data_IF_849164887895
#
_entry.id   IF_849164887895
#
_cell.length_a   1.000
_cell.length_b   1.000
_cell.length_c   1.000
_cell.angle_alpha   90.00
_cell.angle_beta   90.00
_cell.angle_gamma   90.00
#
_symmetry.space_group_name_H-M   'P 1'
#
loop_
_entity.id
_entity.type
_entity.pdbx_description
1 polymer ?
#
# COMPACT_ATOMS: atom_id res chain seq x y z
N UNK A 1 -9.90 13.20 -7.53
CA UNK A 1 -8.96 12.40 -7.95
C UNK A 1 -8.79 10.55 -7.22
N UNK A 2 -9.46 9.47 -7.85
CA UNK A 2 -9.34 8.61 -7.18
C UNK A 2 -7.72 7.84 -7.09
N UNK A 3 -7.66 6.95 -5.40
CA UNK A 3 -6.26 6.74 -5.80
C UNK A 3 -6.08 5.47 -5.45
N UNK A 4 -4.54 4.93 -5.90
CA UNK A 4 -4.18 3.89 -6.70
C UNK A 4 -3.84 2.88 -5.53
N UNK A 5 -4.61 1.55 -5.62
CA UNK A 5 -4.41 0.17 -4.80
C UNK A 5 -3.87 -1.11 -5.98
N UNK A 6 -3.12 -1.71 -5.34
CA UNK A 6 -2.51 -2.88 -6.01
C UNK A 6 -3.69 -3.75 -5.75
N UNK A 7 -4.24 -5.03 -6.73
CA UNK A 7 -4.91 -5.63 -7.04
C UNK A 7 -4.43 -6.99 -7.55
N UNK A 8 -4.62 -8.44 -6.53
CA UNK A 8 -4.01 -9.61 -7.13
C UNK A 8 -5.43 -10.33 -6.97
N UNK A 9 -5.28 -10.93 -8.87
CA UNK A 9 -6.27 -11.39 -9.15
C UNK A 9 -6.83 -13.29 -8.59
N UNK A 10 -6.93 -13.49 -7.69
CA UNK A 10 -7.43 -14.99 -7.10
C UNK A 10 -7.96 -15.88 -7.56
N UNK A 11 -9.02 -14.71 -8.34
CA UNK A 11 -9.96 -15.75 -9.11
C UNK A 11 -8.91 -16.63 -10.31
N UNK A 12 -8.05 -16.64 -10.61
CA UNK A 12 -7.40 -17.28 -11.42
C UNK A 12 -6.44 -18.15 -10.48
N UNK A 13 -5.74 -19.83 -11.34
CA UNK A 13 -5.59 -20.72 -11.01
C UNK A 13 -4.00 -19.68 -10.87
N UNK A 14 -3.28 -18.86 -11.46
CA UNK A 14 -1.88 -18.23 -11.80
C UNK A 14 -2.44 -16.73 -11.77
N UNK A 15 -2.90 -16.20 -10.29
CA UNK A 15 -2.87 -15.09 -10.30
C UNK A 15 -1.96 -13.68 -10.90
N UNK A 16 -2.69 -13.03 -10.85
CA UNK A 16 -1.78 -11.61 -11.63
C UNK A 16 -2.08 -10.37 -10.88
N UNK A 17 -1.18 -9.52 -10.43
CA UNK A 17 -0.93 -8.44 -9.52
C UNK A 17 -1.38 -7.33 -10.95
N UNK A 18 -1.88 -6.31 -10.64
CA UNK A 18 -1.95 -4.73 -11.26
C UNK A 18 -2.31 -3.46 -10.58
N UNK A 19 -2.67 -2.83 -10.84
CA UNK A 19 -2.70 -0.85 -10.57
C UNK A 19 -4.13 -1.07 -11.06
N UNK A 20 -5.10 -0.77 -9.81
CA UNK A 20 -6.50 -0.07 -9.89
C UNK A 20 -6.80 0.67 -9.14
N UNK A 21 -7.55 1.85 -9.49
CA UNK A 21 -8.37 2.95 -8.94
C UNK A 21 -9.74 2.64 -8.69
N UNK A 22 -10.28 1.39 -8.71
CA UNK A 22 -11.45 0.36 -8.44
C UNK A 22 -11.38 -0.35 -8.02
N UNK A 23 -12.00 -0.45 -6.16
CA UNK A 23 -12.46 -1.98 -5.60
C UNK A 23 -13.76 -2.02 -6.36
N UNK A 24 -14.13 -3.52 -6.36
CA UNK A 24 -15.30 -4.40 -6.56
C UNK A 24 -14.75 -5.34 -6.04
N UNK A 25 -15.71 -6.07 -5.13
CA UNK A 25 -16.46 -7.11 -4.78
C UNK A 25 -16.36 -8.25 -5.77
N UNK A 26 -15.49 -8.64 -6.30
CA UNK A 26 -14.73 -9.81 -7.31
C UNK A 26 -14.45 -10.93 -6.81
N UNK A 27 -13.63 -10.97 -5.39
CA UNK A 27 -13.22 -11.77 -4.41
C UNK A 27 -11.64 -11.60 -4.93
N UNK A 28 -10.93 -10.77 -5.81
CA UNK A 28 -9.61 -10.00 -5.46
C UNK A 28 -9.21 -9.65 -4.48
N UNK A 29 -7.95 -9.32 -3.65
CA UNK A 29 -7.21 -8.95 -2.48
C UNK A 29 -7.30 -7.67 -3.19
N UNK A 30 -7.33 -6.44 -2.37
CA UNK A 30 -6.65 -5.22 -2.88
C UNK A 30 -5.95 -4.27 -1.65
N UNK A 31 -4.72 -3.93 -2.52
CA UNK A 31 -3.87 -3.64 -1.35
C UNK A 31 -3.45 -2.27 -1.33
N UNK A 32 -3.69 -0.72 -0.57
CA UNK A 32 -3.42 0.20 -0.78
C UNK A 32 -4.49 1.09 0.39
N UNK A 33 -4.91 2.41 -0.19
CA UNK A 33 -4.38 3.12 -1.05
C UNK A 33 -2.86 3.33 -0.49
N UNK A 34 -2.07 3.51 -2.18
CA UNK A 34 -0.43 4.13 -1.86
C UNK A 34 -0.74 5.76 -2.16
N UNK A 35 -0.61 6.02 -1.21
CA UNK A 35 -0.56 7.59 -1.20
C UNK A 35 1.04 8.50 -0.62
N UNK A 36 1.36 9.43 -1.25
CA UNK A 36 1.74 10.21 -0.66
C UNK A 36 3.68 9.90 -1.51
N UNK A 37 3.77 10.01 -2.27
CA UNK A 37 5.10 9.84 -2.67
C UNK A 37 5.61 8.03 -2.77
N UNK A 38 4.90 7.21 -2.82
CA UNK A 38 5.02 5.70 -2.86
C UNK A 38 4.34 5.45 -4.19
N UNK A 39 5.17 4.83 -5.17
CA UNK A 39 5.06 4.54 -6.84
C UNK A 39 4.45 3.27 -6.59
N UNK A 40 2.88 3.20 -6.75
CA UNK A 40 2.82 1.39 -7.12
C UNK A 40 3.37 0.79 -8.38
N UNK A 41 4.18 1.27 -9.15
CA UNK A 41 4.62 0.72 -10.25
C UNK A 41 5.85 -0.05 -9.82
N UNK A 42 6.63 0.85 -8.47
CA UNK A 42 7.82 0.44 -8.02
C UNK A 42 7.44 -0.73 -6.71
N UNK A 43 6.35 -0.63 -6.12
CA UNK A 43 5.83 -2.00 -5.25
C UNK A 43 6.05 -3.02 -6.41
N UNK A 44 5.14 -2.87 -7.59
CA UNK A 44 5.04 -4.16 -8.40
C UNK A 44 6.41 -4.42 -9.04
N UNK A 45 7.12 -3.62 -9.40
CA UNK A 45 8.45 -4.36 -9.93
C UNK A 45 9.51 -4.72 -8.81
N UNK A 46 9.32 -4.27 -7.06
CA UNK A 46 10.07 -5.00 -6.51
C UNK A 46 9.16 -6.33 -6.29
N UNK A 47 7.69 -6.39 -6.01
CA UNK A 47 7.23 -7.53 -6.48
C UNK A 47 7.52 -8.57 -7.35
N UNK A 48 7.46 -8.21 -8.59
CA UNK A 48 8.19 -9.30 -9.68
C UNK A 48 9.25 -9.68 -9.72
N UNK A 49 10.28 -8.65 -9.03
CA UNK A 49 11.71 -8.93 -8.72
C UNK A 49 12.02 -9.96 -8.05
N UNK A 50 11.32 -10.03 -6.86
CA UNK A 50 11.48 -10.73 -5.54
C UNK A 50 10.49 -12.00 -5.89
N UNK A 51 9.32 -12.05 -5.85
CA UNK A 51 8.95 -13.25 -6.00
C UNK A 51 8.42 -13.79 -7.58
N UNK A 52 8.74 -13.50 -8.65
CA UNK A 52 8.92 -13.76 -10.28
C UNK A 52 7.32 -13.97 -10.48
N UNK A 53 6.42 -12.98 -9.42
CA UNK A 53 4.74 -13.37 -10.22
C UNK A 53 4.73 -12.36 -11.55
N UNK A 54 3.09 -12.87 -12.04
CA UNK A 54 3.06 -12.33 -13.45
C UNK A 54 2.37 -10.78 -12.78
N UNK A 55 2.70 -9.44 -13.94
CA UNK A 55 2.11 -8.47 -14.04
C UNK A 55 1.34 -8.32 -15.17
N UNK A 56 1.56 -9.15 -15.87
CA UNK A 56 0.79 -9.30 -17.34
C UNK A 56 -1.08 -10.00 -17.52
N UNK A 57 -1.51 -9.80 -18.50
CA UNK A 57 -2.99 -9.86 -18.48
C UNK A 57 -3.16 -11.18 -19.34
N UNK A 58 -2.09 -11.74 -19.70
CA UNK A 58 -1.90 -12.70 -20.94
C UNK A 58 -3.02 -13.92 -20.16
N UNK A 59 -4.41 -14.17 -20.74
CA UNK A 59 -4.88 -15.59 -20.61
C UNK A 59 -3.97 -16.67 -20.90
N UNK A 60 -4.24 -17.25 -19.50
CA UNK A 60 -3.14 -18.80 -19.90
C UNK A 60 -4.37 -20.11 -20.38
N UNK A 61 -3.82 -20.66 -21.64
CA UNK A 61 -5.03 -21.87 -22.36
C UNK A 61 -4.08 -23.42 -22.04
N UNK A 62 -4.56 -23.57 -22.47
CA UNK A 62 -4.54 -25.22 -22.54
C UNK A 62 -3.14 -25.33 -23.70
N UNK A 63 -2.93 -24.25 -24.47
CA UNK A 63 -2.26 -24.56 -25.17
C UNK A 63 -1.24 -23.36 -24.73
N UNK A 64 0.70 -23.50 -24.73
CA UNK A 64 1.36 -23.29 -24.00
C UNK A 64 1.61 -21.78 -25.15
N UNK A 65 1.91 -20.70 -24.50
CA UNK A 65 2.64 -19.60 -25.65
C UNK A 65 3.92 -19.51 -25.05
N UNK A 66 4.52 -18.88 -26.17
CA UNK A 66 6.11 -18.35 -26.31
C UNK A 66 6.28 -17.83 -24.70
N UNK A 67 6.97 -17.74 -24.56
CA UNK A 67 8.05 -17.48 -23.37
C UNK A 67 8.77 -15.93 -23.88
N UNK A 68 8.15 -14.96 -22.69
CA UNK A 68 8.09 -13.38 -22.72
C UNK A 68 9.79 -13.11 -22.29
N UNK A 69 9.92 -11.60 -22.52
CA UNK A 69 11.37 -11.12 -21.96
C UNK A 69 11.68 -11.41 -20.53
N UNK A 70 10.01 -11.21 -19.70
CA UNK A 70 10.47 -11.12 -17.99
C UNK A 70 10.25 -13.16 -17.73
N UNK A 71 10.76 -13.66 -18.18
CA UNK A 71 11.02 -14.77 -17.90
C UNK A 71 12.36 -15.07 -18.29
N UNK A 72 12.89 -14.40 -19.51
CA UNK A 72 14.39 -14.75 -20.00
C UNK A 72 15.25 -13.89 -18.80
N UNK A 73 14.81 -12.97 -18.22
CA UNK A 73 15.64 -12.41 -17.50
C UNK A 73 14.75 -12.08 -15.73
N UNK A 74 14.32 -13.34 -15.37
CA UNK A 74 13.76 -13.71 -14.51
C UNK A 74 13.22 -13.22 -13.35
N UNK A 75 12.41 -12.09 -14.33
CA UNK A 75 11.23 -11.76 -13.68
C UNK A 75 9.84 -12.35 -13.83
N UNK A 76 9.83 -13.25 -14.56
CA UNK A 76 8.38 -14.44 -14.04
C UNK A 76 8.49 -15.73 -14.32
N UNK A 77 8.17 -16.89 -13.62
CA UNK A 77 8.56 -17.70 -13.93
C UNK A 77 7.40 -18.69 -15.13
N UNK A 78 7.12 -17.42 -16.02
CA UNK A 78 5.77 -17.93 -17.35
C UNK A 78 4.81 -18.93 -17.04
N UNK A 79 3.97 -19.00 -15.95
CA UNK A 79 2.62 -19.84 -16.39
C UNK A 79 2.42 -19.98 -17.59
N UNK A 80 1.90 -18.66 -18.13
CA UNK A 80 1.40 -18.63 -19.40
C UNK A 80 2.40 -19.98 -20.73
N UNK A 81 3.69 -19.73 -20.59
CA UNK A 81 4.65 -20.81 -21.10
C UNK A 81 4.37 -22.23 -20.67
N UNK A 82 3.92 -22.80 -19.60
CA UNK A 82 3.65 -24.03 -18.95
C UNK A 82 4.99 -23.96 -18.39
N UNK A 83 5.97 -23.33 -17.76
CA UNK A 83 7.32 -23.19 -17.22
C UNK A 83 7.16 -23.59 -15.77
N UNK A 84 6.26 -23.34 -14.38
CA UNK A 84 5.82 -23.50 -13.83
C UNK A 84 4.66 -23.91 -13.31
N UNK A 85 4.65 -25.04 -12.56
CA UNK A 85 3.22 -25.80 -12.22
C UNK A 85 2.30 -24.96 -11.02
N UNK A 86 1.19 -24.93 -10.93
CA UNK A 86 0.22 -24.43 -9.80
C UNK A 86 0.73 -24.09 -8.45
N UNK A 87 1.17 -25.17 -7.97
CA UNK A 87 1.42 -25.26 -6.72
C UNK A 87 3.17 -24.38 -6.45
N UNK A 88 3.90 -24.12 -6.98
CA UNK A 88 5.13 -23.54 -6.84
C UNK A 88 4.06 -22.17 -7.31
N UNK A 89 4.24 -22.39 -8.12
CA UNK A 89 3.43 -20.74 -8.78
C UNK A 89 2.22 -19.95 -7.20
N UNK A 90 1.31 -21.10 -6.56
CA UNK A 90 0.89 -20.35 -5.39
C UNK A 90 2.02 -20.33 -4.23
N UNK A 91 2.91 -20.87 -4.39
CA UNK A 91 4.02 -20.48 -3.13
C UNK A 91 4.31 -19.10 -3.16
N UNK A 92 4.52 -18.96 -4.57
CA UNK A 92 5.55 -17.38 -5.13
C UNK A 92 4.16 -16.05 -4.40
N UNK A 93 2.92 -16.65 -5.23
CA UNK A 93 1.87 -15.58 -4.48
C UNK A 93 1.64 -15.23 -3.23
N UNK A 94 1.90 -16.54 -2.35
CA UNK A 94 1.80 -16.75 -0.73
C UNK A 94 2.66 -15.45 -0.39
N UNK A 95 4.18 -15.89 -0.88
CA UNK A 95 4.73 -14.40 -0.41
C UNK A 95 5.00 -13.79 -0.87
N UNK A 96 4.35 -13.22 -2.10
CA UNK A 96 4.01 -12.23 -2.89
C UNK A 96 2.74 -11.07 -2.04
N UNK A 97 2.13 -11.48 -1.62
CA UNK A 97 0.74 -11.62 -0.74
C UNK A 97 1.00 -11.09 0.60
N UNK A 98 1.94 -11.54 1.14
CA UNK A 98 2.58 -11.35 2.14
C UNK A 98 3.63 -9.77 2.89
N UNK A 99 4.33 -10.26 1.09
CA UNK A 99 4.84 -8.79 1.04
C UNK A 99 3.81 -7.69 1.17
N UNK A 100 2.98 -7.89 0.24
CA UNK A 100 1.70 -6.46 0.47
C UNK A 100 0.69 -6.68 1.68
N UNK A 101 1.20 -7.54 2.93
CA UNK A 101 0.35 -7.62 3.96
C UNK A 101 2.26 -7.48 4.88
N UNK A 102 2.77 -6.87 4.42
CA UNK A 102 4.08 -5.98 5.29
C UNK A 102 5.25 -6.74 5.97
N UNK A 103 5.44 -7.90 5.37
CA UNK A 103 6.53 -8.70 5.55
C UNK A 103 7.62 -7.85 4.21
N UNK A 104 8.41 -7.03 4.63
CA UNK A 104 9.34 -6.79 3.67
C UNK A 104 10.86 -7.55 4.08
N UNK A 105 10.89 -7.97 4.99
CA UNK A 105 12.19 -8.50 5.48
C UNK A 105 13.26 -9.34 4.04
N UNK A 106 12.23 -10.26 3.32
CA UNK A 106 12.91 -11.33 2.42
C UNK A 106 12.95 -9.86 1.40
N UNK A 107 12.43 -9.09 0.33
CA UNK A 107 12.30 -8.25 -0.40
C UNK A 107 13.37 -7.27 -0.03
N UNK A 108 13.92 -7.27 1.35
CA UNK A 108 15.00 -5.97 1.61
C UNK A 108 16.73 -7.04 1.87
N UNK A 109 16.59 -8.42 2.15
CA UNK A 109 17.68 -8.78 1.95
C UNK A 109 17.85 -9.09 0.51
N UNK A 110 17.19 -9.24 -0.41
CA UNK A 110 17.65 -9.70 -1.93
C UNK A 110 18.15 -8.30 -2.30
N UNK A 111 16.92 -7.06 -2.24
CA UNK A 111 17.65 -5.83 -2.78
C UNK A 111 18.66 -5.21 -2.34
N UNK A 112 19.10 -5.53 -1.37
CA UNK A 112 20.47 -5.27 -0.25
C UNK A 112 21.94 -6.12 -1.07
N UNK A 113 21.22 -7.18 -1.44
CA UNK A 113 22.26 -8.20 -1.92
C UNK A 113 22.54 -7.83 -3.41
N UNK A 114 21.74 -7.57 -4.21
CA UNK A 114 21.79 -7.22 -5.23
C UNK A 114 22.21 -5.61 -5.63
N UNK A 115 21.85 -4.67 -4.67
CA UNK A 115 22.84 -3.60 -4.54
C UNK A 115 24.22 -3.34 -4.93
N UNK A 116 24.43 -4.22 -3.13
CA UNK A 116 26.03 -4.95 -3.21
C UNK A 116 26.87 -5.40 -4.26
N UNK A 117 26.21 -6.32 -4.91
CA UNK A 117 26.69 -6.91 -6.50
C UNK A 117 26.93 -5.90 -7.25
N UNK A 118 25.63 -5.18 -7.21
CA UNK A 118 25.77 -3.87 -8.31
C UNK A 118 26.92 -2.76 -8.60
N UNK A 119 26.92 -2.74 -7.10
CA UNK A 119 28.00 -1.94 -6.92
C UNK A 119 30.08 -2.10 -6.60
N UNK A 120 29.88 -3.67 -6.50
CA UNK A 120 31.26 -3.99 -6.75
C UNK A 120 31.65 -4.81 -8.21
N UNK A 121 30.43 -5.06 -9.24
CA UNK A 121 30.82 -4.77 -10.51
C UNK A 121 30.60 -3.70 -11.27
N UNK A 122 30.70 -2.36 -10.87
CA UNK A 122 31.06 -0.97 -11.12
C UNK A 122 29.38 -0.74 -11.36
N UNK A 123 28.39 -1.08 -11.49
CA UNK A 123 27.45 -0.76 -11.75
C UNK A 123 26.17 0.44 -11.21
N UNK A 124 26.64 1.35 -10.97
CA UNK A 124 26.38 2.56 -10.01
C UNK A 124 24.88 3.12 -10.67
N UNK A 125 24.62 2.75 -11.44
CA UNK A 125 23.37 3.62 -11.91
C UNK A 125 22.22 2.29 -11.67
N UNK A 126 22.43 1.52 -11.50
CA UNK A 126 21.81 -0.10 -11.12
C UNK A 126 21.74 -0.20 -9.41
N UNK A 127 22.93 -0.24 -9.51
CA UNK A 127 23.19 -0.37 -8.01
C UNK A 127 22.22 1.19 -7.05
N UNK A 128 22.53 2.16 -7.72
CA UNK A 128 21.36 3.33 -7.29
C UNK A 128 20.26 3.32 -7.33
N UNK A 129 19.47 2.33 -8.03
CA UNK A 129 18.10 1.74 -8.70
C UNK A 129 17.75 1.17 -6.83
N UNK A 130 18.53 0.06 -7.30
CA UNK A 130 17.98 -0.82 -5.72
C UNK A 130 17.96 0.04 -4.45
N UNK A 131 19.00 1.02 -4.37
CA UNK A 131 19.22 1.85 -3.31
C UNK A 131 17.81 2.41 -3.29
N UNK A 132 17.49 3.42 -4.17
CA UNK A 132 16.21 3.89 -4.26
C UNK A 132 14.74 2.87 -3.63
N UNK A 133 14.68 1.81 -4.28
CA UNK A 133 13.57 0.74 -3.65
C UNK A 133 14.10 0.41 -2.36
N UNK A 134 14.91 0.48 -2.06
CA UNK A 134 15.24 0.04 -0.27
C UNK A 134 14.49 1.32 0.44
N UNK A 135 14.83 2.73 -0.04
CA UNK A 135 14.11 3.72 0.76
C UNK A 135 12.97 4.07 0.88
N UNK A 136 12.20 3.18 -0.84
CA UNK A 136 11.17 3.24 -0.82
C UNK A 136 10.27 2.11 0.26
N UNK A 137 10.84 0.75 0.38
CA UNK A 137 10.38 -0.01 1.18
C UNK A 137 10.59 0.50 2.56
N UNK A 138 11.58 1.12 3.12
CA UNK A 138 11.54 1.88 4.74
C UNK A 138 10.61 2.83 4.66
N UNK A 139 10.23 4.23 4.05
CA UNK A 139 8.79 4.52 3.70
C UNK A 139 7.74 3.80 3.81
N UNK A 140 7.53 3.03 3.49
CA UNK A 140 6.63 1.74 3.41
C UNK A 140 6.18 1.30 5.03
N UNK A 141 7.24 0.87 5.35
CA UNK A 141 7.32 0.29 6.64
C UNK A 141 6.72 1.36 7.60
N UNK A 142 7.67 2.40 7.50
CA UNK A 142 7.24 3.69 8.53
C UNK A 142 6.01 4.25 8.23
N UNK A 143 5.43 4.44 7.26
CA UNK A 143 3.84 4.46 7.00
C UNK A 143 3.06 3.46 7.38
N UNK A 144 3.21 2.45 7.75
CA UNK A 144 2.47 1.13 8.48
C UNK A 144 2.53 1.22 9.60
N UNK A 145 4.04 1.57 10.40
CA UNK A 145 4.41 2.30 11.69
C UNK A 145 2.79 2.82 12.06
N UNK A 146 3.29 3.88 11.50
CA UNK A 146 1.77 4.57 12.32
C UNK A 146 0.21 4.29 11.82
N UNK A 147 -0.16 3.20 10.98
CA UNK A 147 -1.47 2.53 11.05
C UNK A 147 -1.73 1.86 12.23
N UNK A 148 -2.72 2.46 12.76
CA UNK A 148 -2.53 1.59 14.75
C UNK A 148 -2.70 -0.14 14.41
N UNK A 149 -2.34 -0.92 15.37
CA UNK A 149 -2.01 -2.08 15.29
C UNK A 149 -3.50 -2.76 15.66
N UNK A 150 -4.54 -2.14 15.79
CA UNK A 150 -6.04 -2.49 16.09
C UNK A 150 -6.59 -2.34 14.66
N UNK A 151 -7.42 -3.26 14.39
CA UNK A 151 -8.66 -2.83 13.59
C UNK A 151 -9.41 -2.09 14.31
N UNK A 152 -9.33 -0.68 14.43
CA UNK A 152 -10.21 0.33 14.64
C UNK A 152 -10.65 1.39 13.83
N UNK A 153 -11.62 1.87 13.64
CA UNK A 153 -12.52 2.51 12.53
C UNK A 153 -12.76 3.26 13.63
N UNK A 154 -12.08 4.76 13.69
CA UNK A 154 -11.74 6.08 14.50
C UNK A 154 -11.64 7.10 13.99
N UNK A 155 -11.52 8.01 14.68
CA UNK A 155 -11.42 9.57 14.39
C UNK A 155 -10.75 10.09 15.51
N UNK A 156 -9.48 10.56 15.24
CA UNK A 156 -8.46 11.24 16.51
C UNK A 156 -9.13 12.68 16.04
N UNK A 157 -9.65 13.89 17.11
CA UNK A 157 -10.14 14.94 17.00
C UNK A 157 -8.69 15.78 17.81
N UNK A 158 -8.21 16.56 17.16
CA UNK A 158 -7.18 17.54 17.55
C UNK A 158 -7.73 18.96 17.38
N UNK A 159 -7.65 19.85 18.88
CA UNK A 159 -7.89 20.95 19.11
C UNK A 159 -6.70 21.66 19.54
N UNK A 160 -6.98 22.73 18.88
CA UNK A 160 -5.54 23.81 19.37
C UNK A 160 -6.39 25.12 19.22
N UNK A 161 -5.69 26.26 20.85
CA UNK A 161 -6.40 27.49 20.24
C UNK A 161 -4.84 28.29 20.82
N UNK A 162 -4.97 29.93 20.41
CA UNK A 162 -3.86 30.93 21.02
C UNK A 162 -4.96 31.88 21.43
N UNK A 163 -5.99 31.42 22.31
CA UNK A 163 -6.97 32.49 22.79
C UNK A 163 -7.51 34.09 21.99
N UNK A 164 -7.10 33.55 20.26
CA UNK A 164 -7.34 34.54 19.51
C UNK A 164 -8.06 33.58 17.63
N UNK A 165 -7.14 32.81 17.96
CA UNK A 165 -7.67 31.46 16.79
C UNK A 165 -7.96 30.12 17.29
N UNK A 166 -8.79 29.47 16.84
CA UNK A 166 -9.16 28.34 17.48
C UNK A 166 -9.47 27.10 16.07
N UNK A 167 -8.46 25.74 15.93
CA UNK A 167 -8.42 25.07 14.74
C UNK A 167 -8.95 23.55 15.13
N UNK A 168 -9.45 22.76 14.59
CA UNK A 168 -10.03 21.72 14.94
C UNK A 168 -9.44 20.51 13.64
N UNK A 169 -8.63 19.67 14.36
CA UNK A 169 -8.18 18.32 12.58
C UNK A 169 -8.71 17.45 13.23
N UNK A 170 -9.48 16.63 12.34
CA UNK A 170 -9.57 15.51 12.33
C UNK A 170 -9.28 14.67 11.46
N UNK A 171 -8.59 13.36 12.01
CA UNK A 171 -7.84 12.31 11.09
C UNK A 171 -8.96 10.93 10.86
N UNK A 172 -9.49 11.06 10.03
CA UNK A 172 -10.18 10.05 9.52
C UNK A 172 -9.38 8.54 9.62
N UNK A 173 -9.38 7.57 10.54
CA UNK A 173 -8.74 6.27 10.47
C UNK A 173 -9.80 5.35 10.31
N UNK A 174 -9.80 4.18 9.44
CA UNK A 174 -10.79 3.36 8.94
C UNK A 174 -9.97 1.87 8.98
N UNK A 175 -10.37 1.07 9.35
CA UNK A 175 -9.25 -0.47 9.32
C UNK A 175 -8.27 -0.27 10.47
N UNK A 176 -7.57 0.62 11.13
CA UNK A 176 -6.21 1.15 11.34
C UNK A 176 -5.05 1.95 10.20
N UNK A 177 -6.04 2.08 9.09
CA UNK A 177 -5.20 2.83 7.95
C UNK A 177 -6.03 4.36 8.26
N UNK A 178 -5.06 5.41 8.25
CA UNK A 178 -5.31 7.04 8.22
C UNK A 178 -5.35 7.32 7.06
N UNK A 179 -7.06 7.46 6.62
CA UNK A 179 -7.24 7.87 5.39
C UNK A 179 -6.96 9.44 4.98
N UNK A 180 -7.02 9.92 5.80
CA UNK A 180 -6.53 12.03 5.67
C UNK A 180 -7.10 12.01 6.71
N UNK A 181 -6.87 13.50 6.57
CA UNK A 181 -6.98 14.61 7.85
C UNK A 181 -7.72 16.35 7.02
N UNK A 182 -8.28 16.49 8.19
CA UNK A 182 -8.86 18.18 7.62
C UNK A 182 -9.32 19.14 8.63
N UNK A 183 -8.25 20.18 8.56
CA UNK A 183 -8.26 21.10 9.43
C UNK A 183 -9.41 22.12 9.37
N UNK A 184 -9.98 22.42 10.67
CA UNK A 184 -11.34 23.85 10.03
C UNK A 184 -10.91 24.32 11.14
N UNK A 185 -11.01 25.83 10.80
CA UNK A 185 -10.92 26.94 11.57
C UNK A 185 -12.20 27.35 12.68
N UNK A 186 -12.23 27.48 13.54
CA UNK A 186 -13.40 27.90 13.92
C UNK A 186 -13.39 28.96 14.59
N UNK A 187 -14.58 30.07 14.41
CA UNK A 187 -14.51 31.29 14.21
C UNK A 187 -14.82 32.14 15.72
N UNK A 188 -15.18 31.01 16.50
CA UNK A 188 -15.62 31.41 18.30
C UNK A 188 -14.53 31.20 18.82
N UNK A 189 -13.48 32.00 19.59
CA UNK A 189 -12.89 31.69 20.51
C UNK A 189 -13.34 31.37 21.96
N UNK A 190 -14.15 29.95 21.76
CA UNK A 190 -15.36 29.80 23.12
C UNK A 190 -14.21 29.73 24.55
N UNK A 191 -14.92 30.34 25.69
CA UNK A 191 -14.14 30.55 26.82
C UNK A 191 -13.29 29.22 27.30
N UNK A 192 -14.43 28.21 27.19
CA UNK A 192 -13.74 26.79 27.17
C UNK A 192 -13.91 25.68 25.76
N UNK A 193 -12.64 25.26 26.18
CA UNK A 193 -11.51 24.32 25.19
C UNK A 193 -12.72 22.90 24.93
N UNK A 194 -13.90 22.49 26.00
CA UNK A 194 -14.21 21.43 25.99
C UNK A 194 -15.56 21.71 25.55
N UNK A 195 -16.00 22.86 25.65
CA UNK A 195 -17.69 23.21 24.52
C UNK A 195 -17.66 23.82 23.02
N UNK A 196 -16.23 24.27 22.97
CA UNK A 196 -15.41 24.01 21.51
C UNK A 196 -16.10 22.77 20.72
N UNK A 197 -15.29 22.29 21.45
CA UNK A 197 -14.56 20.81 20.74
C UNK A 197 -15.96 20.23 20.94
N UNK A 198 -16.81 19.84 21.90
CA UNK A 198 -18.57 18.95 21.87
C UNK A 198 -19.23 19.69 20.62
N UNK A 199 -19.20 21.19 20.26
CA UNK A 199 -20.33 21.62 19.50
C UNK A 199 -19.64 21.83 17.88
N UNK A 200 -18.16 21.27 17.98
CA UNK A 200 -17.61 21.18 16.85
C UNK A 200 -17.99 19.29 16.33
N UNK A 201 -17.72 18.51 17.50
CA UNK A 201 -18.01 17.38 17.21
C UNK A 201 -18.95 16.92 16.76
N UNK A 202 -20.62 17.68 17.69
CA UNK A 202 -21.98 17.85 16.97
C UNK A 202 -21.97 17.76 15.61
N UNK A 203 -22.08 19.24 15.54
CA UNK A 203 -22.45 19.54 14.18
C UNK A 203 -21.43 18.54 13.14
N UNK A 204 -19.82 18.52 13.22
CA UNK A 204 -18.80 17.62 12.24
C UNK A 204 -19.83 16.35 11.59
N UNK A 205 -20.22 15.33 13.02
CA UNK A 205 -21.25 14.11 12.77
C UNK A 205 -22.44 14.15 12.59
N UNK A 206 -22.80 15.39 12.51
CA UNK A 206 -24.47 15.74 11.68
C UNK A 206 -24.54 15.55 10.47
N UNK A 207 -23.30 15.36 9.91
CA UNK A 207 -22.87 15.82 8.01
C UNK A 207 -22.27 14.82 8.52
N UNK A 208 -21.79 13.93 8.50
CA UNK A 208 -20.07 12.47 8.63
C UNK A 208 -20.85 11.21 9.59
N UNK A 209 -20.36 10.10 9.21
CA UNK A 209 -20.34 9.08 9.94
C UNK A 209 -19.38 8.74 10.58
N UNK A 210 -20.50 8.37 11.98
CA UNK A 210 -20.06 8.36 13.01
C UNK A 210 -18.86 7.25 13.14
N UNK A 211 -17.31 6.84 13.66
CA UNK A 211 -16.85 5.83 13.94
C UNK A 211 -17.15 5.06 15.34
N UNK A 212 -16.62 4.09 15.28
CA UNK A 212 -16.38 3.21 16.41
C UNK A 212 -16.09 3.74 17.78
N UNK A 213 -14.99 4.40 17.42
CA UNK A 213 -14.01 5.15 18.70
C UNK A 213 -13.81 7.00 18.33
N UNK A 214 -13.94 7.62 18.72
CA UNK A 214 -13.57 9.03 19.08
C UNK A 214 -12.34 9.15 19.90
N UNK A 215 -11.65 9.56 19.55
CA UNK A 215 -10.51 9.71 20.60
C UNK A 215 -10.04 11.50 19.99
N UNK A 216 -10.02 11.81 21.50
CA UNK A 216 -9.79 13.51 21.69
C UNK A 216 -8.10 13.63 22.45
#
# INVERSE_FOLDING_TARGET
KTYPYIKANLNEKFPNFCITRKIKKDGSKYFGPFMGGVSCKDILDILQLTYSVRLCHTQINSKPKRECLNYHIGRCTAPCAHKVDEKEYAAQVKSALSFLEGNYKEAESLLTSKMLLSAEGENFELALDYKNKLNMLSKLEAKRITSLSRYIDADIIAYATNNLYSAVNVLVTRKGIMQGGSSFALDEAYINDGEALTAFIVQYYSNHEVPSEIIV
#
